data_IF_636512686798
#
_entry.id   IF_636512686798
#
_cell.length_a   1.000
_cell.length_b   1.000
_cell.length_c   1.000
_cell.angle_alpha   90.00
_cell.angle_beta   90.00
_cell.angle_gamma   90.00
#
_symmetry.space_group_name_H-M   'P 1'
#
loop_
_entity.id
_entity.type
_entity.pdbx_description
1 polymer ?
#
# COMPACT_ATOMS: atom_id res chain seq x y z
N UNK A 1 -10.94 54.35 40.56
CA UNK A 1 -10.21 52.80 40.00
C UNK A 1 -9.26 52.46 41.49
N UNK A 2 -9.57 51.09 41.97
CA UNK A 2 -9.40 50.45 43.17
C UNK A 2 -8.09 51.08 44.03
N UNK A 3 -7.97 51.60 45.37
CA UNK A 3 -7.06 51.72 46.37
C UNK A 3 -6.39 50.40 46.54
N UNK A 4 -5.12 50.24 46.88
CA UNK A 4 -4.29 50.04 47.88
C UNK A 4 -4.59 49.43 48.82
N UNK A 5 -3.81 48.14 49.17
CA UNK A 5 -3.45 47.22 50.23
C UNK A 5 -3.32 47.92 51.91
N UNK A 6 -4.12 47.15 52.63
CA UNK A 6 -3.28 47.70 54.08
C UNK A 6 -4.02 46.33 55.56
N UNK A 7 -2.44 45.97 55.50
CA UNK A 7 -1.97 44.46 56.15
C UNK A 7 -2.60 44.80 57.63
N UNK A 8 -3.14 43.97 58.33
CA UNK A 8 -3.46 43.38 59.89
C UNK A 8 -2.85 42.25 60.03
N UNK A 9 -1.64 42.17 60.37
CA UNK A 9 -1.15 41.02 61.17
C UNK A 9 -1.77 40.89 62.67
N UNK A 10 -1.86 39.72 63.03
CA UNK A 10 -2.22 39.06 64.56
C UNK A 10 -1.56 37.49 64.27
N UNK A 11 -0.73 37.56 65.31
CA UNK A 11 0.18 36.27 65.93
C UNK A 11 -0.53 36.71 67.57
N UNK A 12 -0.82 35.61 68.05
CA UNK A 12 -0.56 35.48 69.42
C UNK A 12 -0.73 33.76 69.56
N UNK A 13 0.21 32.58 70.06
CA UNK A 13 0.73 32.72 70.81
C UNK A 13 0.34 31.36 71.93
N UNK A 14 0.75 30.03 71.38
CA UNK A 14 0.94 28.96 72.71
C UNK A 14 -0.35 28.72 73.24
N UNK A 15 -0.64 27.36 73.32
CA UNK A 15 -0.52 26.35 74.25
C UNK A 15 0.73 24.79 73.64
N UNK A 16 0.97 25.11 75.38
CA UNK A 16 2.79 23.83 75.04
C UNK A 16 2.56 22.73 75.83
N UNK A 17 2.91 21.37 75.42
CA UNK A 17 3.13 20.11 76.65
C UNK A 17 2.30 19.02 76.31
N UNK A 18 2.85 17.80 76.10
CA UNK A 18 3.67 17.19 75.45
C UNK A 18 3.26 15.20 75.54
N UNK A 19 3.17 14.93 74.43
CA UNK A 19 4.69 13.96 74.50
C UNK A 19 4.22 12.95 73.63
N UNK A 20 5.01 12.09 72.69
CA UNK A 20 6.70 11.82 72.54
C UNK A 20 6.64 11.39 71.19
N UNK A 21 7.23 11.86 70.12
CA UNK A 21 8.40 11.25 69.41
C UNK A 21 7.68 9.85 68.46
N UNK A 22 7.85 10.23 67.45
CA UNK A 22 9.11 10.18 66.50
C UNK A 22 8.41 10.52 64.78
N UNK A 23 9.45 11.10 64.08
CA UNK A 23 9.33 12.20 62.86
C UNK A 23 9.16 11.25 61.54
N UNK A 24 8.78 11.84 60.95
CA UNK A 24 9.04 12.56 58.99
C UNK A 24 8.06 13.25 58.57
N UNK A 25 8.46 13.87 58.13
CA UNK A 25 7.59 15.42 57.37
C UNK A 25 7.22 14.70 56.01
N UNK A 26 6.56 15.16 55.78
CA UNK A 26 5.73 15.67 54.16
C UNK A 26 7.23 15.90 53.38
N UNK A 27 6.63 15.43 52.26
CA UNK A 27 6.35 16.23 51.13
C UNK A 27 5.75 15.54 49.67
N UNK A 28 5.02 16.17 48.89
CA UNK A 28 3.69 15.78 48.12
C UNK A 28 4.17 15.11 47.08
N UNK A 29 3.34 13.83 46.42
CA UNK A 29 3.53 13.20 45.55
C UNK A 29 3.34 14.37 44.71
N UNK A 30 4.53 15.16 44.18
CA UNK A 30 4.47 14.89 42.86
C UNK A 30 4.20 13.48 42.21
N UNK A 31 3.96 13.60 40.87
CA UNK A 31 3.71 12.57 40.34
C UNK A 31 4.93 13.22 39.26
N UNK A 32 5.73 12.69 39.62
CA UNK A 32 6.81 12.41 38.59
C UNK A 32 6.54 11.40 37.53
N UNK A 33 5.95 12.02 36.32
CA UNK A 33 5.57 11.20 35.01
C UNK A 33 6.99 11.03 34.47
N UNK A 34 6.72 9.29 35.01
CA UNK A 34 8.25 8.59 34.62
C UNK A 34 8.25 8.88 32.51
N UNK A 35 9.22 10.11 32.71
CA UNK A 35 9.40 10.34 31.15
C UNK A 35 10.41 8.95 30.41
N UNK A 36 9.25 7.78 29.52
CA UNK A 36 8.97 7.03 29.17
C UNK A 36 10.85 7.41 28.23
N UNK A 37 11.41 6.54 28.14
CA UNK A 37 12.65 7.03 27.53
C UNK A 37 12.21 6.33 25.82
N UNK A 38 12.62 7.58 25.17
CA UNK A 38 12.47 6.93 24.07
C UNK A 38 13.51 6.50 23.26
N UNK A 39 13.65 4.91 23.68
CA UNK A 39 14.67 4.02 22.88
C UNK A 39 14.33 3.65 21.51
N UNK A 40 15.13 4.33 20.65
CA UNK A 40 15.55 3.88 18.91
C UNK A 40 16.61 2.89 18.50
N UNK A 41 16.38 2.66 17.21
CA UNK A 41 17.78 1.59 16.57
C UNK A 41 18.06 1.98 15.53
N UNK A 42 18.90 2.50 15.02
CA UNK A 42 19.55 2.97 13.45
C UNK A 42 18.75 2.20 12.29
N UNK A 43 18.25 2.40 11.39
CA UNK A 43 17.86 1.57 10.34
C UNK A 43 18.50 1.69 9.21
N UNK A 44 19.66 3.04 8.89
CA UNK A 44 20.37 3.06 7.86
C UNK A 44 21.58 2.40 7.59
N UNK A 45 21.25 1.15 6.74
CA UNK A 45 22.19 0.13 6.33
C UNK A 45 23.72 0.71 6.51
N UNK A 46 23.73 1.34 5.42
CA UNK A 46 25.36 2.33 5.86
C UNK A 46 25.84 2.50 7.48
N UNK A 47 24.44 2.83 8.13
CA UNK A 47 25.21 3.49 9.38
C UNK A 47 24.62 5.45 9.00
N UNK A 48 24.61 5.61 10.37
CA UNK A 48 23.48 6.80 10.07
C UNK A 48 25.16 8.19 11.23
N UNK A 49 25.11 9.34 10.12
CA UNK A 49 26.09 10.72 10.43
C UNK A 49 25.27 11.09 11.58
N UNK A 50 25.96 11.17 12.92
CA UNK A 50 25.44 12.53 13.70
C UNK A 50 27.07 13.64 13.55
N UNK A 51 25.81 14.86 14.26
CA UNK A 51 26.64 16.34 14.05
C UNK A 51 26.18 17.26 15.13
N UNK A 52 26.83 18.26 15.05
CA UNK A 52 27.37 18.87 16.63
C UNK A 52 26.09 20.23 16.75
N UNK A 53 25.56 20.16 15.34
CA UNK A 53 23.90 20.93 15.47
C UNK A 53 23.28 20.34 14.13
N UNK A 54 21.95 20.50 14.60
CA UNK A 54 20.73 19.88 12.98
C UNK A 54 21.28 20.59 11.49
N UNK A 55 21.61 19.83 10.47
CA UNK A 55 22.13 20.19 9.50
C UNK A 55 23.85 20.83 9.71
N UNK A 56 24.38 20.65 10.00
CA UNK A 56 25.81 20.98 10.41
C UNK A 56 27.01 20.21 10.10
N UNK A 57 27.81 19.81 10.55
CA UNK A 57 28.98 19.33 10.08
C UNK A 57 28.78 17.86 10.32
N UNK A 58 29.46 16.70 9.91
CA UNK A 58 29.65 15.67 10.16
C UNK A 58 30.35 15.40 11.40
N UNK A 59 30.28 14.74 12.77
CA UNK A 59 31.44 14.71 13.30
C UNK A 59 31.73 13.07 13.76
N UNK A 60 30.84 11.92 13.16
CA UNK A 60 30.92 10.55 13.68
C UNK A 60 29.72 9.94 12.81
N UNK A 61 29.83 8.81 13.16
CA UNK A 61 28.82 8.35 12.21
C UNK A 61 28.76 6.54 13.19
N UNK A 62 27.13 6.70 13.63
CA UNK A 62 26.22 5.27 14.42
C UNK A 62 26.49 4.11 13.22
N UNK A 63 26.66 2.78 13.77
CA UNK A 63 26.58 1.35 12.93
C UNK A 63 25.05 1.07 12.76
N UNK A 64 24.41 0.53 11.76
CA UNK A 64 23.30 -0.06 11.47
C UNK A 64 22.69 -0.82 13.20
N UNK A 65 21.41 -1.10 13.52
CA UNK A 65 21.02 -1.73 14.51
C UNK A 65 21.55 -0.82 15.78
N UNK A 66 22.23 0.22 16.03
CA UNK A 66 22.56 0.75 17.05
C UNK A 66 21.73 1.22 17.77
N UNK A 67 21.31 0.57 19.13
CA UNK A 67 20.23 1.18 19.76
C UNK A 67 20.49 3.01 20.39
N UNK A 68 19.76 3.89 20.31
CA UNK A 68 19.99 5.22 20.75
C UNK A 68 18.67 5.58 21.30
N UNK A 69 19.05 6.60 21.98
CA UNK A 69 17.72 7.30 23.34
C UNK A 69 17.59 8.75 22.65
N UNK A 70 16.38 8.88 22.34
CA UNK A 70 16.10 10.34 22.08
C UNK A 70 15.83 10.96 23.19
N UNK A 71 16.76 12.48 23.36
CA UNK A 71 16.70 13.29 24.50
C UNK A 71 16.17 14.43 24.18
N UNK A 72 16.25 14.86 22.91
CA UNK A 72 15.94 16.13 22.41
C UNK A 72 15.02 16.54 21.37
N UNK A 73 13.85 16.89 21.18
CA UNK A 73 13.47 17.04 19.57
C UNK A 73 13.30 18.80 19.59
N UNK A 74 13.92 19.24 18.25
CA UNK A 74 14.69 20.58 17.41
C UNK A 74 13.51 20.40 16.88
N UNK A 75 12.50 20.02 16.62
CA UNK A 75 11.31 20.28 15.59
C UNK A 75 11.71 21.20 14.16
N UNK A 76 13.04 20.71 13.79
CA UNK A 76 13.83 21.14 12.66
C UNK A 76 13.66 19.78 11.97
N UNK A 77 12.41 19.84 10.89
CA UNK A 77 12.16 18.90 9.72
C UNK A 77 12.95 18.81 8.64
N UNK A 78 12.90 18.08 8.08
CA UNK A 78 14.04 18.01 6.81
C UNK A 78 13.81 17.16 5.99
N UNK A 79 13.35 16.84 4.29
CA UNK A 79 13.67 15.67 3.28
C UNK A 79 14.58 15.02 2.92
N UNK A 80 15.39 14.09 2.80
CA UNK A 80 16.78 13.92 2.29
C UNK A 80 15.77 13.19 0.98
N UNK A 81 16.43 13.01 0.12
CA UNK A 81 16.73 12.10 -1.06
C UNK A 81 17.70 10.87 -0.81
N UNK A 82 17.50 9.71 -0.68
CA UNK A 82 18.33 8.43 -1.16
C UNK A 82 18.01 7.83 -1.52
N UNK A 83 18.90 7.84 -2.71
CA UNK A 83 18.60 7.03 -4.01
C UNK A 83 17.30 6.65 -4.35
N UNK A 84 16.49 7.77 -4.59
CA UNK A 84 15.29 8.07 -5.13
C UNK A 84 14.25 7.88 -4.17
N UNK A 85 14.56 7.62 -2.82
CA UNK A 85 13.37 7.51 -1.98
C UNK A 85 13.80 9.04 -0.94
N UNK A 86 12.39 9.01 -0.90
CA UNK A 86 12.44 10.36 -0.27
C UNK A 86 11.57 9.77 1.51
N UNK A 87 13.19 10.43 2.57
CA UNK A 87 12.66 10.23 4.24
C UNK A 87 12.40 11.57 4.47
N UNK A 88 11.48 11.82 4.92
CA UNK A 88 11.22 12.63 5.67
C UNK A 88 10.79 12.56 6.88
N UNK A 89 11.90 13.79 7.79
CA UNK A 89 12.37 13.17 9.21
C UNK A 89 12.59 14.90 10.21
N UNK A 90 12.45 14.46 11.61
CA UNK A 90 12.93 15.57 12.29
C UNK A 90 14.25 15.19 12.63
N UNK A 91 15.21 16.62 12.84
CA UNK A 91 16.49 16.19 13.96
C UNK A 91 16.21 15.90 15.25
N UNK A 92 16.78 14.97 15.54
CA UNK A 92 16.93 15.04 17.27
C UNK A 92 18.08 14.77 17.76
N UNK A 93 18.22 14.86 19.41
CA UNK A 93 19.60 15.16 19.88
C UNK A 93 19.44 13.79 20.63
N UNK A 94 20.68 12.85 20.77
CA UNK A 94 20.93 12.17 21.28
C UNK A 94 22.46 12.08 22.17
N UNK A 95 22.59 11.53 23.15
CA UNK A 95 24.06 11.64 24.23
C UNK A 95 24.78 10.49 23.22
N UNK A 96 26.05 11.37 22.88
CA UNK A 96 27.30 10.37 22.25
C UNK A 96 28.25 10.85 23.25
N UNK A 97 29.02 9.86 24.03
CA UNK A 97 30.39 10.65 24.60
C UNK A 97 29.78 11.76 25.58
N UNK A 98 29.19 11.64 26.21
CA UNK A 98 28.27 12.61 27.46
C UNK A 98 28.42 13.99 26.70
N UNK A 99 27.80 14.16 25.13
CA UNK A 99 27.94 14.97 24.61
C UNK A 99 26.27 14.78 23.75
N UNK A 100 25.57 15.82 23.81
CA UNK A 100 24.25 16.01 22.95
C UNK A 100 24.48 15.89 21.66
N UNK A 101 24.44 15.16 20.58
CA UNK A 101 25.10 15.33 19.01
C UNK A 101 23.53 14.92 18.30
N UNK A 102 23.24 15.40 16.81
CA UNK A 102 21.89 15.68 16.22
C UNK A 102 22.31 14.54 15.11
N UNK A 103 20.85 14.29 15.04
CA UNK A 103 20.77 12.88 13.98
C UNK A 103 19.44 12.67 13.33
N UNK A 104 19.61 12.34 11.92
CA UNK A 104 17.82 12.53 11.56
C UNK A 104 17.26 11.53 11.78
N UNK A 105 15.83 11.38 12.33
CA UNK A 105 14.85 10.25 13.03
C UNK A 105 14.74 9.84 11.46
N UNK A 106 14.74 10.32 10.40
CA UNK A 106 13.73 9.18 9.45
C UNK A 106 14.72 7.95 9.25
N UNK A 107 16.13 8.16 10.23
CA UNK A 107 16.64 6.59 10.01
C UNK A 107 16.56 5.76 11.68
N UNK A 108 15.60 6.30 12.23
CA UNK A 108 15.22 5.49 13.77
C UNK A 108 14.13 4.70 13.17
N UNK A 109 13.78 3.51 14.19
CA UNK A 109 12.84 2.69 14.58
C UNK A 109 12.55 2.27 16.03
N UNK A 110 11.25 2.14 16.44
CA UNK A 110 11.13 1.50 17.61
C UNK A 110 11.59 -0.06 17.80
N UNK A 111 11.76 -0.89 16.99
CA UNK A 111 11.80 -2.41 16.49
C UNK A 111 14.00 -2.30 16.70
N UNK A 112 14.57 -3.27 17.58
CA UNK A 112 15.81 -3.54 16.81
C UNK A 112 15.63 -4.32 15.28
N UNK A 113 14.15 -4.92 15.31
CA UNK A 113 14.52 -5.30 14.11
C UNK A 113 13.85 -4.56 12.72
N UNK A 114 13.42 -3.30 13.20
CA UNK A 114 13.54 -2.60 11.94
C UNK A 114 14.36 -2.54 11.09
N UNK A 115 15.33 -3.83 10.54
CA UNK A 115 15.49 -3.75 9.06
C UNK A 115 14.76 -2.88 8.70
N UNK A 116 14.68 -2.03 6.98
CA UNK A 116 13.81 -2.44 6.56
C UNK A 116 14.27 -4.02 6.01
N UNK A 117 13.43 -5.01 6.55
CA UNK A 117 13.30 -6.31 6.49
C UNK A 117 11.58 -6.20 5.74
N UNK A 118 10.93 -4.73 5.70
CA UNK A 118 10.28 -5.09 4.60
C UNK A 118 10.79 -4.50 3.44
N UNK A 119 12.12 -4.77 2.97
CA UNK A 119 12.62 -4.99 1.48
C UNK A 119 12.66 -6.38 1.64
N UNK A 120 13.03 -7.10 2.11
CA UNK A 120 13.74 -8.55 1.99
C UNK A 120 12.21 -9.72 2.90
N UNK A 121 11.43 -9.20 3.22
CA UNK A 121 10.13 -10.18 3.68
C UNK A 121 9.35 -8.97 2.56
N UNK A 122 9.28 -8.59 1.59
CA UNK A 122 8.95 -7.64 -0.03
C UNK A 122 9.15 -8.80 -0.85
N UNK A 123 9.58 -10.20 -0.67
CA UNK A 123 9.15 -11.15 -1.52
C UNK A 123 8.96 -12.62 -0.91
N UNK A 124 7.83 -12.48 -0.63
CA UNK A 124 7.40 -13.28 -1.22
C UNK A 124 6.07 -13.65 -0.98
N UNK A 125 5.17 -12.87 -0.86
CA UNK A 125 3.39 -13.08 -1.03
C UNK A 125 2.70 -12.43 -2.19
N UNK A 126 3.68 -11.74 -3.34
CA UNK A 126 3.32 -11.23 -4.55
C UNK A 126 2.33 -12.69 -4.68
N UNK A 127 1.00 -12.24 -4.95
CA UNK A 127 0.08 -13.38 -5.75
C UNK A 127 0.22 -13.34 -7.07
N UNK A 128 0.02 -14.29 -7.90
CA UNK A 128 0.95 -14.75 -8.73
C UNK A 128 -0.57 -15.09 -9.25
N UNK A 129 -0.90 -14.65 -10.94
CA UNK A 129 -1.97 -15.19 -11.55
C UNK A 129 -1.70 -15.47 -12.69
N UNK A 130 -3.09 -16.42 -13.01
CA UNK A 130 -2.91 -16.88 -14.91
C UNK A 130 -4.18 -16.94 -14.81
N UNK A 131 -4.46 -16.67 -16.26
CA UNK A 131 -6.01 -16.77 -17.08
C UNK A 131 -5.90 -18.08 -17.74
N UNK A 132 -6.86 -18.21 -17.84
CA UNK A 132 -7.93 -19.60 -18.76
C UNK A 132 -7.45 -19.38 -20.46
N UNK A 133 -5.96 -19.17 -20.37
CA UNK A 133 -5.73 -18.76 -21.87
C UNK A 133 -4.75 -20.00 -22.25
N UNK A 134 -4.17 -19.47 -23.48
CA UNK A 134 -3.42 -20.29 -24.39
C UNK A 134 -1.79 -19.72 -23.77
N UNK A 135 -1.28 -20.51 -23.37
CA UNK A 135 0.83 -19.63 -23.49
C UNK A 135 1.63 -20.62 -23.82
N UNK A 136 2.49 -19.93 -24.48
CA UNK A 136 3.65 -20.72 -25.40
C UNK A 136 4.47 -21.29 -24.73
N UNK A 137 5.10 -22.25 -25.71
CA UNK A 137 6.37 -22.65 -24.39
C UNK A 137 7.71 -21.65 -25.12
N UNK A 138 8.28 -21.10 -23.92
CA UNK A 138 9.76 -20.75 -23.98
C UNK A 138 10.42 -21.49 -23.70
N UNK A 139 11.78 -21.43 -24.26
CA UNK A 139 13.47 -22.10 -23.35
C UNK A 139 12.55 -23.54 -22.72
N UNK A 140 11.55 -24.62 -23.16
CA UNK A 140 11.46 -25.82 -22.68
C UNK A 140 10.47 -25.71 -21.56
N UNK A 141 10.13 -24.10 -21.33
CA UNK A 141 9.05 -23.89 -19.87
C UNK A 141 8.32 -23.59 -20.50
N UNK A 142 6.75 -23.67 -19.81
CA UNK A 142 5.24 -22.58 -20.17
C UNK A 142 4.47 -22.43 -18.87
N UNK A 143 4.37 -21.00 -18.55
CA UNK A 143 3.56 -20.23 -17.48
C UNK A 143 2.47 -21.42 -16.93
N UNK A 144 1.87 -21.94 -17.84
CA UNK A 144 1.23 -22.81 -17.33
C UNK A 144 1.30 -24.26 -16.44
N UNK A 145 2.47 -24.52 -16.10
CA UNK A 145 3.70 -25.79 -15.25
C UNK A 145 2.97 -24.79 -14.19
N UNK A 146 2.95 -23.69 -13.94
CA UNK A 146 2.93 -22.77 -12.48
C UNK A 146 1.71 -23.68 -11.61
N UNK A 147 0.43 -23.28 -12.24
CA UNK A 147 -0.82 -23.67 -11.68
C UNK A 147 -1.05 -25.29 -11.20
N UNK A 148 -1.04 -25.37 -9.84
CA UNK A 148 -1.42 -26.51 -8.97
C UNK A 148 -2.58 -26.83 -7.94
N UNK A 149 -2.52 -27.37 -6.94
CA UNK A 149 -3.98 -27.78 -6.02
C UNK A 149 -4.09 -26.81 -5.25
N UNK A 150 -2.55 -25.62 -5.19
CA UNK A 150 -2.88 -24.64 -4.04
C UNK A 150 -3.53 -23.08 -5.12
N UNK A 151 -3.38 -23.24 -6.25
CA UNK A 151 -4.33 -22.43 -6.61
C UNK A 151 -5.99 -22.26 -6.56
N UNK A 152 -6.31 -20.73 -6.39
CA UNK A 152 -7.61 -20.82 -6.61
C UNK A 152 -8.14 -20.31 -8.23
N UNK A 153 -9.33 -20.16 -8.10
CA UNK A 153 -10.06 -19.50 -9.15
C UNK A 153 -11.09 -18.93 -8.80
N UNK A 154 -10.93 -17.68 -9.38
CA UNK A 154 -11.83 -16.58 -9.29
C UNK A 154 -13.03 -16.72 -10.37
N UNK A 155 -14.34 -17.42 -10.24
CA UNK A 155 -15.31 -17.45 -11.02
C UNK A 155 -16.84 -16.97 -10.69
N UNK A 156 -17.39 -16.94 -12.05
CA UNK A 156 -18.95 -16.51 -11.53
C UNK A 156 -19.83 -17.91 -11.61
N UNK A 157 -20.83 -17.72 -11.12
CA UNK A 157 -21.87 -18.77 -10.73
C UNK A 157 -23.07 -18.38 -10.56
N UNK A 158 -24.67 -18.20 -11.32
CA UNK A 158 -25.10 -17.27 -11.22
C UNK A 158 -25.29 -15.66 -10.65
N UNK A 159 -24.19 -15.54 -11.74
CA UNK A 159 -24.43 -13.69 -11.73
C UNK A 159 -23.49 -13.34 -10.03
N UNK A 160 -23.28 -14.43 -9.06
CA UNK A 160 -22.36 -13.81 -8.09
C UNK A 160 -20.83 -14.52 -8.22
N UNK A 161 -19.46 -13.90 -7.71
CA UNK A 161 -18.26 -14.88 -7.76
C UNK A 161 -18.10 -15.15 -6.42
N UNK A 162 -16.71 -16.14 -6.82
CA UNK A 162 -16.78 -17.24 -5.98
C UNK A 162 -14.94 -17.44 -5.72
N UNK A 163 -14.46 -17.53 -4.85
CA UNK A 163 -13.22 -17.98 -4.79
C UNK A 163 -13.37 -19.59 -4.24
N UNK A 164 -12.45 -20.48 -5.22
CA UNK A 164 -12.43 -21.88 -5.14
C UNK A 164 -11.43 -22.58 -5.35
N UNK A 165 -10.84 -23.92 -4.97
CA UNK A 165 -9.69 -24.30 -5.96
C UNK A 165 -9.61 -24.94 -6.73
N UNK A 166 -8.86 -23.80 -7.86
CA UNK A 166 -8.23 -24.06 -8.87
C UNK A 166 -9.29 -25.63 -9.69
N UNK A 167 -10.51 -25.66 -10.55
CA UNK A 167 -10.96 -26.42 -11.34
C UNK A 167 -10.64 -26.47 -12.85
N UNK A 168 -9.47 -27.09 -13.64
CA UNK A 168 -9.10 -26.94 -14.89
C UNK A 168 -8.51 -28.55 -15.46
N UNK A 169 -8.38 -28.02 -16.13
CA UNK A 169 -7.61 -29.29 -17.23
C UNK A 169 -6.53 -28.29 -17.97
N UNK A 170 -5.08 -28.79 -18.41
CA UNK A 170 -3.77 -28.04 -19.57
C UNK A 170 -4.11 -29.15 -20.36
N UNK A 171 -4.32 -29.05 -21.75
CA UNK A 171 -4.15 -29.30 -22.88
C UNK A 171 -3.00 -28.49 -23.59
N UNK A 172 -2.51 -29.75 -24.70
CA UNK A 172 -1.36 -29.01 -25.53
C UNK A 172 -2.04 -28.84 -26.61
N UNK A 173 -1.05 -27.59 -27.58
CA UNK A 173 -1.57 -27.18 -28.56
C UNK A 173 -0.58 -26.91 -29.28
N UNK A 174 -0.78 -26.13 -30.42
CA UNK A 174 0.36 -25.32 -31.03
C UNK A 174 -0.31 -24.36 -31.95
N UNK A 175 0.57 -22.85 -32.01
CA UNK A 175 0.53 -21.84 -31.85
C UNK A 175 1.03 -21.50 -33.94
N UNK A 176 -0.39 -21.44 -34.64
CA UNK A 176 -0.26 -21.66 -36.26
C UNK A 176 0.76 -20.33 -36.30
N UNK A 177 0.49 -19.20 -35.58
CA UNK A 177 1.07 -18.28 -36.25
C UNK A 177 2.67 -17.90 -35.45
N UNK A 178 2.92 -18.40 -34.85
CA UNK A 178 4.07 -18.50 -33.89
C UNK A 178 5.28 -19.87 -34.31
N UNK A 179 4.72 -20.71 -34.69
CA UNK A 179 5.23 -21.83 -34.99
C UNK A 179 5.29 -22.61 -33.51
N UNK A 180 5.42 -22.03 -32.58
CA UNK A 180 5.43 -23.05 -31.20
C UNK A 180 4.30 -23.70 -30.69
N UNK A 181 4.68 -24.65 -29.51
CA UNK A 181 4.04 -25.58 -29.40
C UNK A 181 3.32 -24.88 -27.92
N UNK A 182 2.23 -25.33 -27.19
CA UNK A 182 1.58 -24.57 -26.26
C UNK A 182 0.91 -25.30 -25.25
N UNK A 183 0.12 -24.34 -23.81
CA UNK A 183 -0.48 -25.07 -22.93
C UNK A 183 -1.58 -24.50 -23.23
N UNK A 184 -2.78 -24.68 -23.04
CA UNK A 184 -4.29 -24.41 -22.97
C UNK A 184 -4.37 -24.41 -21.53
N UNK A 185 -4.83 -23.52 -20.21
CA UNK A 185 -5.46 -23.72 -19.26
C UNK A 185 -7.16 -23.50 -19.35
N UNK A 186 -7.47 -24.66 -19.91
CA UNK A 186 -8.81 -24.52 -19.87
C UNK A 186 -9.75 -25.26 -18.22
N UNK A 187 -10.76 -23.49 -18.11
CA UNK A 187 -11.15 -23.58 -16.48
C UNK A 187 -12.69 -24.36 -17.02
N UNK A 188 -13.07 -24.96 -16.29
CA UNK A 188 -14.15 -26.16 -15.92
C UNK A 188 -15.64 -25.42 -15.66
N UNK A 189 -15.29 -23.75 -15.03
CA UNK A 189 -16.01 -22.97 -14.65
C UNK A 189 -15.99 -21.84 -15.59
N UNK A 190 -16.84 -20.48 -15.23
CA UNK A 190 -16.92 -19.13 -15.95
C UNK A 190 -15.61 -18.84 -15.02
N UNK A 191 -14.66 -19.13 -15.60
CA UNK A 191 -13.30 -18.25 -14.42
C UNK A 191 -13.06 -17.38 -14.75
N UNK A 192 -12.75 -16.25 -14.37
CA UNK A 192 -11.72 -14.54 -14.10
C UNK A 192 -10.61 -14.71 -14.49
N UNK A 193 -10.14 -15.67 -13.67
CA UNK A 193 -8.81 -15.77 -13.31
C UNK A 193 -8.38 -16.92 -12.73
N UNK A 194 -7.06 -17.25 -12.56
CA UNK A 194 -6.34 -18.17 -11.18
C UNK A 194 -5.65 -17.33 -10.35
N UNK A 195 -5.74 -17.25 -9.55
CA UNK A 195 -4.37 -16.71 -8.34
C UNK A 195 -3.61 -17.77 -6.94
N UNK A 196 -2.64 -17.86 -7.21
CA UNK A 196 -2.02 -18.05 -6.25
C UNK A 196 -1.77 -17.07 -5.13
N UNK A 197 -2.35 -17.12 -3.84
CA UNK A 197 -2.03 -16.08 -2.46
C UNK A 197 -2.63 -16.68 -1.25
N UNK A 198 -1.12 -16.94 -0.25
CA UNK A 198 -2.05 -17.30 0.81
C UNK A 198 -2.64 -16.59 1.77
N UNK A 199 -3.19 -15.64 1.28
CA UNK A 199 -3.71 -14.54 2.44
C UNK A 199 -5.38 -14.78 1.62
N UNK A 200 -5.47 -15.27 0.53
CA UNK A 200 -7.07 -15.72 -0.44
C UNK A 200 -7.77 -16.85 0.56
N UNK A 201 -9.18 -16.30 1.14
CA UNK A 201 -9.68 -18.04 1.39
C UNK A 201 -10.55 -18.01 0.41
N UNK A 202 -10.89 -19.69 -0.08
CA UNK A 202 -12.35 -20.01 -0.70
C UNK A 202 -13.31 -19.28 0.21
N UNK A 203 -14.45 -19.33 -0.43
CA UNK A 203 -15.74 -18.78 -0.83
C UNK A 203 -16.81 -17.84 -1.53
N UNK A 204 -17.73 -17.48 -1.61
CA UNK A 204 -18.69 -16.55 -2.15
C UNK A 204 -18.09 -15.04 -1.79
N UNK A 205 -17.39 -14.48 -3.02
CA UNK A 205 -17.08 -12.95 -2.59
C UNK A 205 -18.23 -12.18 -2.80
N UNK A 206 -18.25 -11.21 -2.12
CA UNK A 206 -19.04 -9.75 -2.20
C UNK A 206 -18.54 -8.86 -3.17
N UNK A 207 -19.10 -8.83 -4.16
CA UNK A 207 -18.61 -8.33 -5.21
C UNK A 207 -20.29 -7.16 -5.87
N UNK A 208 -19.57 -6.12 -6.26
CA UNK A 208 -20.36 -4.72 -6.75
C UNK A 208 -20.91 -5.01 -8.57
N UNK A 209 -21.83 -4.75 -9.00
CA UNK A 209 -22.38 -4.83 -10.35
C UNK A 209 -22.01 -3.30 -10.74
N UNK A 210 -21.26 -3.71 -12.05
CA UNK A 210 -21.58 -2.31 -12.76
C UNK A 210 -21.77 -2.19 -14.36
N UNK A 211 -22.15 -0.96 -14.77
CA UNK A 211 -22.87 -1.33 -15.65
C UNK A 211 -21.98 -0.60 -17.27
N UNK A 212 -20.48 0.30 -16.84
CA UNK A 212 -19.86 0.96 -17.34
C UNK A 212 -18.33 0.23 -16.98
N UNK A 213 -17.87 -0.63 -17.86
CA UNK A 213 -16.17 -1.48 -17.31
C UNK A 213 -15.15 -0.20 -18.01
N UNK A 214 -15.44 0.55 -19.14
CA UNK A 214 -14.41 1.40 -19.68
C UNK A 214 -14.60 3.04 -18.92
N UNK A 215 -13.66 3.53 -19.20
CA UNK A 215 -13.59 4.71 -18.54
C UNK A 215 -12.69 6.16 -19.14
N UNK A 216 -13.41 6.57 -20.14
CA UNK A 216 -12.38 7.50 -20.89
C UNK A 216 -12.04 8.46 -20.48
N UNK A 217 -10.75 9.65 -20.73
CA UNK A 217 -10.82 10.27 -19.70
C UNK A 217 -11.77 11.44 -19.98
N UNK A 218 -11.38 12.54 -18.95
CA UNK A 218 -12.89 13.25 -18.46
C UNK A 218 -14.02 12.50 -17.60
N UNK A 219 -13.83 11.38 -17.84
CA UNK A 219 -14.95 10.31 -17.40
C UNK A 219 -14.96 10.08 -15.83
N UNK A 220 -15.94 9.68 -14.95
CA UNK A 220 -15.61 9.05 -13.57
C UNK A 220 -16.33 7.77 -13.49
N UNK A 221 -16.33 7.14 -12.87
CA UNK A 221 -17.20 6.10 -11.89
C UNK A 221 -16.83 6.12 -10.57
N UNK A 222 -18.20 5.44 -9.84
CA UNK A 222 -18.42 5.07 -8.14
C UNK A 222 -18.80 4.13 -7.86
N UNK A 223 -18.11 3.91 -6.61
CA UNK A 223 -19.01 2.94 -6.22
C UNK A 223 -19.25 2.94 -4.56
N UNK A 224 -20.37 2.30 -4.07
CA UNK A 224 -20.80 2.60 -2.59
C UNK A 224 -20.33 1.05 -2.04
N UNK A 225 -19.61 0.87 -1.43
CA UNK A 225 -19.00 -0.44 0.06
C UNK A 225 -19.17 0.00 0.78
N UNK A 226 -20.06 -0.33 1.95
CA UNK A 226 -20.24 -0.06 3.53
C UNK A 226 -20.49 1.16 3.32
N UNK A 227 -20.04 2.01 3.96
CA UNK A 227 -19.36 3.32 4.53
C UNK A 227 -18.51 4.09 3.74
N UNK A 228 -17.92 3.40 3.30
CA UNK A 228 -16.83 4.03 1.53
C UNK A 228 -17.70 4.21 0.24
N UNK A 229 -17.45 5.50 -0.04
CA UNK A 229 -17.13 5.62 -1.67
C UNK A 229 -15.88 5.93 -2.21
N UNK A 230 -16.19 4.91 -3.49
CA UNK A 230 -14.70 4.49 -4.26
C UNK A 230 -15.17 5.59 -5.22
N UNK A 231 -14.40 6.40 -5.89
CA UNK A 231 -14.00 7.14 -7.58
C UNK A 231 -13.44 6.88 -7.54
N UNK A 232 -13.18 6.22 -8.97
CA UNK A 232 -12.27 6.37 -10.24
C UNK A 232 -12.31 7.04 -11.29
N UNK A 233 -11.05 7.65 -11.66
CA UNK A 233 -11.38 8.74 -12.78
C UNK A 233 -10.18 8.62 -13.88
N UNK A 234 -10.57 8.89 -14.66
CA UNK A 234 -9.49 8.83 -16.14
C UNK A 234 -8.70 10.29 -16.31
N UNK A 235 -7.44 10.65 -16.48
CA UNK A 235 -7.26 11.20 -17.24
C UNK A 235 -6.15 10.59 -18.88
N UNK A 236 -6.31 11.29 -20.13
CA UNK A 236 -5.51 11.51 -20.86
C UNK A 236 -5.65 12.48 -21.99
N UNK A 237 -4.86 12.32 -22.97
CA UNK A 237 -5.13 12.80 -24.09
C UNK A 237 -5.82 12.10 -25.34
N UNK A 238 -7.36 12.40 -25.49
CA UNK A 238 -8.12 12.00 -26.13
C UNK A 238 -7.67 12.17 -27.62
N UNK A 239 -7.73 11.22 -28.54
CA UNK A 239 -6.89 10.96 -29.81
C UNK A 239 -8.08 11.55 -30.71
N UNK A 240 -9.14 10.57 -30.64
CA UNK A 240 -10.60 10.24 -31.39
C UNK A 240 -11.56 9.68 -30.13
N UNK A 241 -12.96 9.79 -30.68
CA UNK A 241 -14.02 9.26 -29.51
C UNK A 241 -15.21 9.27 -30.71
N UNK A 242 -16.08 8.47 -30.31
CA UNK A 242 -17.08 8.14 -31.29
C UNK A 242 -18.06 7.02 -30.70
N UNK A 243 -19.03 7.08 -30.75
CA UNK A 243 -20.18 6.61 -30.37
C UNK A 243 -20.46 5.12 -31.18
N UNK A 244 -19.83 3.63 -30.76
CA UNK A 244 -20.26 2.36 -31.76
C UNK A 244 -21.29 1.75 -31.00
N UNK A 245 -21.77 1.21 -31.97
CA UNK A 245 -23.18 -0.20 -31.73
C UNK A 245 -22.36 -1.29 -31.40
N UNK A 246 -22.78 -1.88 -30.21
CA UNK A 246 -22.10 -3.18 -29.67
C UNK A 246 -23.08 -3.95 -29.06
N UNK A 247 -22.91 -5.25 -29.03
CA UNK A 247 -24.21 -5.84 -28.45
C UNK A 247 -24.41 -5.28 -27.28
N UNK A 248 -24.26 -4.84 -26.76
CA UNK A 248 -25.05 -4.08 -25.15
C UNK A 248 -25.53 -2.92 -25.40
N UNK A 249 -25.68 -2.12 -27.00
CA UNK A 249 -26.02 -1.20 -27.08
C UNK A 249 -24.72 -0.14 -27.22
N UNK A 250 -25.38 1.35 -27.47
CA UNK A 250 -24.46 2.93 -28.04
C UNK A 250 -23.53 2.85 -26.81
N UNK A 251 -22.17 2.19 -27.15
CA UNK A 251 -20.78 2.75 -26.00
C UNK A 251 -20.09 3.82 -26.68
N UNK A 252 -19.23 4.46 -26.04
CA UNK A 252 -18.31 4.90 -26.50
C UNK A 252 -16.43 4.80 -26.47
N UNK A 253 -16.21 4.44 -27.81
CA UNK A 253 -15.22 4.26 -28.04
C UNK A 253 -14.35 5.46 -27.99
N UNK A 254 -12.85 5.51 -27.08
CA UNK A 254 -12.26 6.51 -27.07
C UNK A 254 -10.71 6.13 -27.57
N UNK A 255 -10.23 6.62 -28.20
CA UNK A 255 -8.51 6.56 -28.61
C UNK A 255 -8.01 7.43 -28.07
N UNK A 256 -7.08 7.07 -27.21
CA UNK A 256 -6.31 7.53 -26.17
C UNK A 256 -5.05 7.55 -25.65
N UNK A 257 -4.16 8.29 -25.56
CA UNK A 257 -2.66 8.78 -25.43
C UNK A 257 -2.22 9.16 -24.10
N UNK A 258 -1.10 8.67 -22.90
CA UNK A 258 -0.87 9.00 -21.64
C UNK A 258 -1.87 8.97 -20.92
N UNK A 259 -2.59 7.82 -21.02
CA UNK A 259 -3.85 7.15 -20.23
C UNK A 259 -3.72 6.92 -18.58
N UNK A 260 -4.02 7.64 -17.79
CA UNK A 260 -3.78 7.47 -16.13
C UNK A 260 -5.14 7.06 -15.44
N UNK A 261 -5.33 6.18 -14.44
CA UNK A 261 -6.47 6.16 -13.43
C UNK A 261 -6.13 6.34 -12.44
N UNK A 262 -7.04 7.25 -11.94
CA UNK A 262 -6.43 7.36 -10.40
C UNK A 262 -8.24 6.59 -9.04
N UNK A 263 -7.66 6.49 -8.41
CA UNK A 263 -8.99 5.99 -7.35
C UNK A 263 -9.01 6.77 -6.16
N UNK A 264 -10.29 7.85 -5.43
CA UNK A 264 -10.25 7.94 -4.48
C UNK A 264 -11.38 7.66 -3.58
N UNK A 265 -10.99 7.72 -1.89
CA UNK A 265 -12.05 7.76 -0.95
C UNK A 265 -12.72 8.64 -0.34
N UNK A 266 -14.14 8.80 -0.60
CA UNK A 266 -14.85 9.99 0.23
C UNK A 266 -14.82 11.40 0.08
N UNK A 267 -14.15 11.35 -1.48
CA UNK A 267 -13.67 12.36 -2.07
C UNK A 267 -12.06 13.17 -1.26
N UNK A 268 -11.30 12.15 -0.62
CA UNK A 268 -10.53 13.21 -0.01
C UNK A 268 -9.17 12.60 -0.11
N UNK A 269 -8.46 11.13 0.09
CA UNK A 269 -7.32 10.26 -0.73
C UNK A 269 -7.47 10.51 -2.17
N UNK A 270 -6.58 10.73 -2.81
CA UNK A 270 -6.54 10.50 -4.24
C UNK A 270 -5.41 9.47 -4.75
N UNK A 271 -4.84 8.45 -5.28
CA UNK A 271 -4.28 7.46 -5.49
C UNK A 271 -3.97 7.44 -6.92
N UNK A 272 -2.69 7.44 -8.07
CA UNK A 272 -2.47 6.97 -9.31
C UNK A 272 -2.41 5.28 -9.22
N UNK A 273 -3.03 4.60 -9.92
CA UNK A 273 -2.81 3.10 -9.98
C UNK A 273 -2.35 2.44 -11.41
N UNK A 274 -2.86 3.26 -12.63
CA UNK A 274 -2.44 2.45 -13.48
C UNK A 274 -2.49 3.69 -14.39
N UNK A 275 -1.22 3.35 -15.18
CA UNK A 275 -0.55 4.53 -16.53
C UNK A 275 -0.27 3.53 -17.63
N UNK A 276 -0.54 4.50 -18.86
CA UNK A 276 -0.35 3.79 -20.08
C UNK A 276 -0.19 4.67 -20.82
N UNK A 277 0.70 5.02 -21.53
CA UNK A 277 1.41 5.42 -22.50
C UNK A 277 0.84 5.78 -23.83
N UNK A 278 0.51 4.40 -24.75
CA UNK A 278 -0.01 4.45 -25.92
C UNK A 278 -0.83 3.04 -25.58
N UNK A 279 -1.86 2.79 -26.43
CA UNK A 279 -2.57 1.47 -27.00
C UNK A 279 -2.53 1.23 -28.09
N UNK A 280 -2.35 0.21 -28.69
CA UNK A 280 -2.41 -0.26 -29.90
C UNK A 280 -3.82 -1.44 -29.77
N UNK A 281 -4.90 -0.62 -31.00
CA UNK A 281 -5.94 -1.08 -31.13
C UNK A 281 -7.04 -1.77 -29.67
N UNK A 282 -6.65 -1.23 -28.81
CA UNK A 282 -6.86 -1.58 -27.25
C UNK A 282 -7.06 -0.93 -26.35
N UNK A 283 -7.90 -0.91 -25.00
CA UNK A 283 -8.47 -0.10 -24.12
C UNK A 283 -8.38 -0.45 -22.86
N UNK A 284 -8.49 -0.09 -21.92
CA UNK A 284 -8.62 -0.45 -20.35
C UNK A 284 -9.86 -0.99 -20.01
N UNK A 285 -9.98 -1.98 -19.37
CA UNK A 285 -11.42 -2.06 -19.34
C UNK A 285 -11.75 -2.99 -17.70
N UNK A 286 -12.30 -2.17 -16.82
CA UNK A 286 -12.61 -2.89 -15.82
C UNK A 286 -13.47 -4.63 -15.20
N UNK A 287 -12.54 -5.35 -14.77
CA UNK A 287 -13.02 -6.67 -14.85
C UNK A 287 -13.82 -7.29 -13.39
N UNK A 288 -13.62 -6.88 -12.57
CA UNK A 288 -14.23 -6.83 -11.13
C UNK A 288 -14.23 -6.28 -10.56
N UNK A 289 -15.14 -6.00 -9.44
CA UNK A 289 -15.07 -4.95 -8.16
C UNK A 289 -15.29 -5.83 -7.48
N UNK A 290 -15.04 -6.06 -5.71
CA UNK A 290 -15.10 -6.43 -4.69
C UNK A 290 -14.12 -7.11 -3.65
N UNK A 291 -14.42 -7.55 -2.99
CA UNK A 291 -13.78 -8.17 -1.59
C UNK A 291 -13.28 -9.13 -1.64
N UNK A 292 -11.90 -9.13 -2.07
CA UNK A 292 -11.38 -10.25 -2.55
C UNK A 292 -10.90 -11.38 -1.27
N UNK A 293 -9.88 -10.50 -0.29
CA UNK A 293 -9.62 -10.81 1.31
C UNK A 293 -10.57 -10.92 2.62
N UNK A 294 -11.91 -10.25 2.19
CA UNK A 294 -12.59 -9.94 3.29
C UNK A 294 -12.13 -9.24 4.06
N UNK A 295 -11.22 -8.20 3.67
CA UNK A 295 -10.78 -7.31 4.23
C UNK A 295 -11.86 -5.98 4.86
N UNK A 296 -12.74 -6.37 4.24
CA UNK A 296 -13.71 -4.97 3.82
C UNK A 296 -13.92 -3.69 2.85
N UNK A 297 -13.01 -3.58 1.85
CA UNK A 297 -12.95 -2.93 1.15
C UNK A 297 -12.87 -3.41 0.06
N UNK A 298 -12.62 -2.57 -1.34
CA UNK A 298 -13.04 -2.94 -2.39
C UNK A 298 -11.55 -3.45 -3.43
N UNK A 299 -11.46 -4.39 -3.59
CA UNK A 299 -10.49 -4.79 -4.49
C UNK A 299 -10.83 -4.87 -5.99
N UNK A 300 -9.56 -4.48 -7.04
CA UNK A 300 -10.20 -4.25 -8.52
C UNK A 300 -9.38 -5.48 -9.28
N UNK A 301 -9.89 -5.70 -10.87
CA UNK A 301 -8.92 -6.41 -11.56
C UNK A 301 -9.23 -5.34 -13.37
N UNK A 302 -8.35 -5.23 -13.34
CA UNK A 302 -8.13 -4.69 -14.76
C UNK A 302 -7.79 -5.46 -16.03
N UNK A 303 -8.38 -5.06 -16.94
CA UNK A 303 -7.69 -5.52 -18.14
C UNK A 303 -7.18 -4.20 -18.85
N UNK A 304 -5.97 -4.75 -19.32
CA UNK A 304 -5.08 -3.23 -19.94
C UNK A 304 -3.99 -3.72 -20.73
N UNK A 305 -4.24 -4.21 -21.66
CA UNK A 305 -3.71 -4.82 -22.82
C UNK A 305 -3.13 -3.48 -23.09
N UNK A 306 -1.93 -3.58 -24.00
CA UNK A 306 -1.27 -2.63 -24.85
C UNK A 306 -1.07 -2.63 -25.96
N UNK A 307 -1.74 -3.71 -26.34
CA UNK A 307 -2.02 -4.33 -28.08
C UNK A 307 -2.80 -4.99 -28.08
N UNK A 308 -3.55 -4.86 -29.58
CA UNK A 308 -4.45 -5.90 -29.62
C UNK A 308 -3.80 -7.66 -29.55
N UNK A 309 -2.42 -8.00 -29.54
CA UNK A 309 -1.99 -9.45 -29.04
C UNK A 309 -1.49 -9.66 -28.16
N UNK A 310 -2.01 -8.61 -26.93
CA UNK A 310 -1.77 -8.75 -25.95
C UNK A 310 -2.86 -9.21 -24.97
N UNK A 311 -2.85 -10.06 -23.66
CA UNK A 311 -3.66 -10.82 -22.88
C UNK A 311 -3.27 -9.94 -21.72
N UNK A 312 -3.94 -9.07 -20.65
CA UNK A 312 -2.89 -8.75 -20.05
C UNK A 312 -3.96 -7.82 -18.80
N UNK A 313 -3.76 -8.64 -17.50
CA UNK A 313 -4.78 -8.85 -16.72
C UNK A 313 -3.99 -8.29 -15.18
N UNK A 314 -4.32 -7.46 -14.21
CA UNK A 314 -3.93 -6.54 -13.20
C UNK A 314 -4.41 -7.03 -12.10
N UNK A 315 -4.31 -7.95 -11.18
CA UNK A 315 -5.35 -7.54 -9.97
C UNK A 315 -4.70 -6.81 -8.63
N UNK A 316 -4.99 -5.78 -8.07
CA UNK A 316 -5.23 -5.11 -7.22
C UNK A 316 -5.91 -5.12 -5.67
N UNK A 317 -5.71 -5.37 -4.87
CA UNK A 317 -5.43 -5.54 -3.57
C UNK A 317 -5.44 -4.38 -2.75
N UNK A 318 -6.36 -4.09 -1.91
CA UNK A 318 -6.86 -3.07 -0.64
C UNK A 318 -6.26 -3.48 0.28
N UNK A 319 -6.18 -4.63 0.58
CA UNK A 319 -5.13 -4.91 2.00
C UNK A 319 -3.51 -4.86 2.08
N UNK A 320 -2.55 -5.14 0.75
CA UNK A 320 -1.60 -4.66 0.68
C UNK A 320 -0.94 -3.31 0.42
N UNK A 321 -1.98 -2.41 -0.08
CA UNK A 321 -2.10 -0.52 -0.36
C UNK A 321 -0.77 0.16 0.90
N UNK A 322 -0.20 0.48 0.76
CA UNK A 322 0.33 1.57 2.04
C UNK A 322 -0.53 2.88 1.85
N UNK A 323 0.41 3.12 3.39
CA UNK A 323 -0.74 4.56 3.82
C UNK A 323 -1.23 5.35 2.79
N UNK A 324 -0.44 5.44 1.64
CA UNK A 324 -0.46 6.47 0.18
C UNK A 324 -1.04 6.10 -0.57
N UNK A 325 -1.40 4.75 -1.01
CA UNK A 325 -2.25 3.98 -1.96
C UNK A 325 -3.31 4.00 -1.30
N UNK A 326 -4.73 4.14 -2.27
CA UNK A 326 -6.06 3.53 -1.92
C UNK A 326 -5.86 1.48 -2.13
N UNK A 327 -5.09 1.18 -3.00
CA UNK A 327 -4.70 -0.28 -3.49
C UNK A 327 -3.58 0.03 -4.11
N UNK A 328 -2.79 -1.31 -3.93
CA UNK A 328 -1.59 -1.30 -4.65
C UNK A 328 -1.69 -2.85 -5.72
N UNK A 329 -1.46 -3.00 -7.12
CA UNK A 329 -0.51 -4.09 -7.53
C UNK A 329 -0.54 -4.85 -6.93
N UNK A 330 -1.21 -6.16 -6.94
CA UNK A 330 -0.80 -7.21 -6.09
C UNK A 330 -0.42 -8.70 -7.03
N UNK A 331 -0.80 -8.61 -8.17
CA UNK A 331 -0.84 -9.62 -9.46
C UNK A 331 -0.53 -9.16 -10.91
N UNK A 332 -0.03 -9.37 -11.39
CA UNK A 332 -0.42 -8.80 -12.94
C UNK A 332 0.06 -10.22 -13.74
N UNK A 333 -0.12 -10.38 -14.95
CA UNK A 333 -0.32 -11.28 -16.14
C UNK A 333 -0.34 -10.60 -17.48
N UNK A 334 0.93 -10.74 -18.26
CA UNK A 334 0.38 -10.55 -19.51
C UNK A 334 1.01 -11.71 -20.23
N UNK A 335 0.35 -11.96 -21.34
CA UNK A 335 -0.04 -13.01 -22.52
C UNK A 335 0.31 -12.73 -23.43
N UNK A 336 1.38 -12.16 -24.87
CA UNK A 336 2.04 -12.23 -26.08
C UNK A 336 1.07 -13.38 -27.11
N UNK A 337 0.40 -12.85 -28.08
CA UNK A 337 -0.08 -14.23 -28.83
C UNK A 337 0.17 -13.55 -30.21
N UNK A 338 1.11 -12.56 -30.38
CA UNK A 338 1.59 -12.12 -31.44
C UNK A 338 2.14 -12.92 -32.53
N UNK A 339 1.60 -12.99 -33.90
CA UNK A 339 1.97 -13.60 -35.07
C UNK A 339 2.98 -12.05 -35.93
#
# INVERSE_FOLDING_TARGET
MKKIICVILMIQFFSCKNETTKDAFNTGNSEKTIQKLEEKFVTAKSGLNYRKQPKGEIIGKLEYGKKVVVTEHTNIVETINDNNDLKKGEWVGIIVDNKTVYIFDGYLSNDKDDDNANEDLKHNNTAEILLPFEYRDWEDKNPADKIDKNWLALYQKEGKYYLDKANYTIKRGYSPCSGDSTKIIEAKNKTLLFINDTNLKSGEITSINFDKNKICPLEQTSFQYHNIQYKIRAEGDIISSENVHTDNGLERYCEVENYRLYISINNNIESLFLEETTFNDTFVELLFVGDLDSDGRLDFIFEANRHYEEERVIVYLSSIANKEEIIKKAAEVAIQFDC
#
